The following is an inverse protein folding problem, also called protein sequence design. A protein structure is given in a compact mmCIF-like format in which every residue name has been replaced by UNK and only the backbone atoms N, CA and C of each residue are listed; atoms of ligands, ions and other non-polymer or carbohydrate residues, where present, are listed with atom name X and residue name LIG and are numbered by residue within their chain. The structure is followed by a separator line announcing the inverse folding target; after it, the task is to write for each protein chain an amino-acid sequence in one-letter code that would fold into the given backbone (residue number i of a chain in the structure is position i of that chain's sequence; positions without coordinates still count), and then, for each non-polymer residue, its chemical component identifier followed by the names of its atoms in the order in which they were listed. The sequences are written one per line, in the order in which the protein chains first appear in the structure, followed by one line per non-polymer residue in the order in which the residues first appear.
data_IF_308625405047
#
_entry.id   IF_308625405047
#
_cell.length_a   1.000
_cell.length_b   1.000
_cell.length_c   1.000
_cell.angle_alpha   90.00
_cell.angle_beta   90.00
_cell.angle_gamma   90.00
#
_symmetry.space_group_name_H-M   'P 1'
#
loop_
_entity.id
_entity.type
_entity.pdbx_description
1 polymer ?
#
# COMPACT_ATOMS: atom_id res chain seq x y z
N UNK A 1 6.96 35.63 11.19
CA UNK A 1 6.91 34.83 12.42
C UNK A 1 6.55 33.10 11.67
N UNK A 2 7.43 32.23 11.98
CA UNK A 2 7.86 31.29 11.24
C UNK A 2 6.05 30.27 11.23
N UNK A 3 6.04 29.91 10.33
CA UNK A 3 4.52 29.26 9.72
C UNK A 3 5.58 27.92 10.21
N UNK A 4 5.21 26.93 11.24
CA UNK A 4 5.66 25.94 11.15
C UNK A 4 4.46 25.03 9.78
N UNK A 5 5.11 24.68 9.17
CA UNK A 5 3.87 23.76 7.99
C UNK A 5 4.48 22.20 8.31
N UNK A 6 2.96 22.03 8.85
CA UNK A 6 2.93 20.28 9.41
C UNK A 6 2.23 19.96 7.92
N UNK A 7 3.00 19.21 7.55
CA UNK A 7 2.73 19.13 6.43
C UNK A 7 1.67 17.93 6.41
N UNK A 8 0.14 17.98 6.17
CA UNK A 8 -0.88 16.98 6.05
C UNK A 8 -0.49 16.18 4.72
N UNK A 9 -0.32 15.34 4.49
CA UNK A 9 -0.38 14.54 3.45
C UNK A 9 -1.80 13.34 3.45
N UNK A 10 -2.80 14.32 2.59
CA UNK A 10 -4.22 13.02 2.68
C UNK A 10 -3.52 12.38 1.02
N UNK A 11 -3.14 10.53 1.50
CA UNK A 11 -3.01 10.08 0.20
C UNK A 11 -4.32 9.39 -0.28
N UNK A 12 -4.23 9.44 -1.38
CA UNK A 12 -5.39 9.02 -2.17
C UNK A 12 -5.15 8.26 -3.59
N UNK A 13 -5.24 6.55 -2.74
CA UNK A 13 -5.84 5.37 -4.09
C UNK A 13 -6.21 6.18 -4.99
N UNK A 14 -6.58 6.22 -5.78
CA UNK A 14 -8.14 6.81 -6.94
C UNK A 14 -7.87 5.85 -8.42
N UNK A 15 -8.49 4.48 -8.03
CA UNK A 15 -9.26 3.68 -9.60
C UNK A 15 -9.91 4.63 -10.24
N UNK A 16 -9.84 5.10 -11.15
CA UNK A 16 -10.37 5.62 -12.33
C UNK A 16 -10.96 4.16 -13.04
N UNK A 17 -12.51 3.89 -12.67
CA UNK A 17 -12.93 2.66 -13.40
C UNK A 17 -14.25 4.01 -14.26
N UNK A 18 -13.66 3.86 -15.42
CA UNK A 18 -15.13 4.12 -16.09
C UNK A 18 -16.43 3.60 -16.15
N UNK A 19 -17.54 4.39 -15.95
CA UNK A 19 -18.78 3.70 -15.54
C UNK A 19 -19.33 2.38 -16.72
N UNK A 20 -19.11 1.79 -17.16
CA UNK A 20 -19.55 0.66 -17.61
C UNK A 20 -20.79 -0.30 -16.77
N UNK A 21 -22.15 0.82 -16.65
CA UNK A 21 -23.30 -0.34 -16.05
C UNK A 21 -23.14 -1.35 -17.16
N UNK A 22 -22.69 -2.63 -17.14
CA UNK A 22 -23.11 -3.67 -17.94
C UNK A 22 -22.41 -5.07 -16.51
N UNK A 23 -23.79 -5.13 -16.24
CA UNK A 23 -23.85 -6.56 -15.48
C UNK A 23 -23.17 -7.68 -16.17
N UNK A 24 -22.15 -8.35 -16.02
CA UNK A 24 -20.68 -9.28 -16.34
C UNK A 24 -21.99 -10.81 -16.08
N UNK A 25 -22.43 -10.31 -17.43
CA UNK A 25 -22.20 -11.89 -17.84
C UNK A 25 -20.82 -12.33 -18.48
N UNK A 26 -20.17 -13.25 -18.40
CA UNK A 26 -18.36 -13.44 -18.18
C UNK A 26 -17.82 -13.38 -19.70
N UNK A 27 -17.66 -12.12 -20.02
CA UNK A 27 -16.61 -11.47 -21.26
C UNK A 27 -15.42 -11.59 -20.37
N UNK A 28 -14.65 -12.77 -21.09
CA UNK A 28 -13.21 -12.29 -21.31
C UNK A 28 -12.55 -11.22 -21.20
N UNK A 29 -11.42 -10.64 -20.55
CA UNK A 29 -10.93 -9.21 -20.78
C UNK A 29 -10.59 -9.61 -22.41
N UNK A 30 -11.12 -8.43 -23.38
CA UNK A 30 -10.85 -8.57 -24.66
C UNK A 30 -9.78 -8.01 -25.29
N UNK A 31 -9.60 -7.89 -26.52
CA UNK A 31 -8.09 -7.50 -26.98
C UNK A 31 -7.41 -6.38 -26.32
N UNK A 32 -6.87 -5.80 -25.97
CA UNK A 32 -6.30 -5.04 -25.32
C UNK A 32 -5.96 -3.48 -26.33
N UNK A 33 -6.76 -2.46 -25.90
CA UNK A 33 -6.72 -1.56 -26.82
C UNK A 33 -5.37 -0.48 -26.42
N UNK A 34 -4.55 -1.20 -25.62
CA UNK A 34 -3.79 -0.97 -25.10
C UNK A 34 -2.26 -1.19 -26.49
N UNK A 35 -1.42 -0.24 -27.11
CA UNK A 35 -0.52 -0.35 -27.78
C UNK A 35 0.74 -1.42 -26.88
N UNK A 36 0.59 -2.46 -27.28
CA UNK A 36 2.16 -3.35 -26.57
C UNK A 36 2.79 -4.28 -27.59
N UNK A 37 3.02 -3.58 -28.95
CA UNK A 37 3.99 -3.38 -29.84
C UNK A 37 5.19 -3.56 -29.60
N UNK A 38 6.40 -4.20 -29.90
CA UNK A 38 7.71 -4.08 -28.80
C UNK A 38 8.26 -3.63 -30.11
N UNK A 39 9.04 -2.65 -29.45
CA UNK A 39 9.90 -1.53 -30.15
C UNK A 39 11.20 -2.37 -30.30
N UNK A 40 12.10 -2.39 -31.44
CA UNK A 40 13.07 -3.07 -31.49
C UNK A 40 14.49 -2.41 -30.72
N UNK A 41 14.66 -3.24 -29.82
CA UNK A 41 15.91 -2.38 -28.91
C UNK A 41 17.13 -1.53 -29.94
N UNK A 42 17.45 -0.61 -29.52
CA UNK A 42 18.61 0.08 -29.44
C UNK A 42 19.78 -0.12 -28.70
N UNK A 43 21.16 -0.78 -29.54
CA UNK A 43 22.11 -0.85 -29.22
C UNK A 43 22.41 -0.02 -28.36
N UNK A 44 22.63 1.25 -29.68
CA UNK A 44 23.12 2.65 -29.53
C UNK A 44 23.12 3.57 -28.53
N UNK A 45 21.73 3.39 -27.72
CA UNK A 45 20.77 3.69 -26.81
C UNK A 45 21.57 4.09 -25.37
N UNK A 46 21.64 4.81 -24.70
CA UNK A 46 22.04 4.76 -23.49
C UNK A 46 21.13 4.20 -22.43
N UNK A 47 19.98 3.86 -22.91
CA UNK A 47 18.92 3.36 -22.15
C UNK A 47 18.81 1.72 -22.73
N UNK A 48 19.57 1.21 -23.64
CA UNK A 48 19.75 0.06 -23.64
C UNK A 48 19.66 -1.12 -22.65
N UNK A 49 20.42 -0.94 -21.94
CA UNK A 49 20.33 -2.05 -20.40
C UNK A 49 19.25 -2.54 -19.58
N UNK A 50 18.67 -1.08 -19.57
CA UNK A 50 17.30 -1.35 -19.09
C UNK A 50 16.65 -1.67 -20.05
N UNK A 51 16.15 -1.48 -21.02
CA UNK A 51 15.23 -1.51 -22.15
C UNK A 51 14.95 -2.93 -22.38
N UNK A 52 16.42 -3.56 -22.77
CA UNK A 52 16.65 -4.89 -22.89
C UNK A 52 16.37 -5.92 -21.79
N UNK A 53 16.35 -5.67 -20.49
CA UNK A 53 15.79 -6.26 -18.96
C UNK A 53 14.66 -6.38 -19.44
N UNK A 54 13.79 -4.85 -19.25
CA UNK A 54 12.40 -4.87 -19.45
C UNK A 54 11.50 -5.84 -20.44
N UNK A 55 12.43 -5.74 -21.66
CA UNK A 55 11.92 -6.92 -22.88
C UNK A 55 12.10 -8.47 -22.04
N UNK A 56 12.98 -8.67 -21.67
CA UNK A 56 13.44 -10.25 -21.27
C UNK A 56 12.62 -10.62 -20.05
N UNK A 57 12.29 -9.96 -19.15
CA UNK A 57 11.91 -10.18 -17.53
C UNK A 57 10.25 -9.48 -17.28
N UNK A 58 9.59 -8.49 -18.39
CA UNK A 58 8.15 -8.61 -18.70
C UNK A 58 7.82 -8.89 -19.40
N UNK A 59 7.89 -7.97 -20.90
CA UNK A 59 7.48 -7.87 -21.92
C UNK A 59 7.23 -9.46 -22.54
N UNK A 60 7.99 -9.93 -22.94
CA UNK A 60 8.55 -11.32 -23.68
C UNK A 60 7.91 -12.54 -22.33
N UNK A 61 8.18 -12.59 -21.06
CA UNK A 61 7.11 -13.67 -20.78
C UNK A 61 5.79 -13.37 -20.13
N UNK A 62 5.48 -12.51 -20.22
CA UNK A 62 4.37 -11.75 -19.20
C UNK A 62 2.93 -10.75 -20.30
N UNK A 63 4.08 -10.24 -21.20
CA UNK A 63 2.99 -9.41 -22.22
C UNK A 63 2.54 -8.00 -21.23
N UNK A 64 3.74 -7.53 -20.40
CA UNK A 64 3.79 -6.61 -19.87
C UNK A 64 4.48 -5.60 -19.99
N UNK A 65 4.46 -4.16 -20.36
CA UNK A 65 5.36 -2.91 -20.69
C UNK A 65 5.30 -2.26 -19.70
N UNK A 66 6.24 -1.76 -18.88
CA UNK A 66 7.30 -1.02 -18.29
C UNK A 66 7.64 -0.08 -19.14
N UNK A 67 6.99 1.14 -18.97
CA UNK A 67 7.04 2.46 -19.16
C UNK A 67 7.43 3.32 -18.39
N UNK A 68 8.78 4.20 -18.51
CA UNK A 68 9.71 4.71 -17.79
C UNK A 68 10.03 5.88 -18.17
N UNK A 69 9.95 5.80 -19.63
CA UNK A 69 9.95 7.46 -20.24
C UNK A 69 8.92 7.87 -20.43
N UNK A 70 8.76 9.45 -20.60
CA UNK A 70 7.81 10.45 -20.85
C UNK A 70 7.08 10.25 -22.17
N UNK A 71 6.64 8.88 -22.44
CA UNK A 71 6.05 9.03 -23.30
C UNK A 71 4.51 9.72 -23.57
N UNK A 72 4.08 10.47 -24.58
CA UNK A 72 3.06 11.58 -24.96
C UNK A 72 2.24 10.66 -24.78
N UNK A 73 1.89 9.47 -24.31
CA UNK A 73 0.63 8.81 -24.00
C UNK A 73 -0.57 9.48 -22.70
N UNK A 74 -1.08 10.06 -23.20
CA UNK A 74 -2.03 11.07 -22.58
C UNK A 74 -2.43 10.94 -21.21
N UNK A 75 -1.41 11.30 -20.62
CA UNK A 75 -1.18 12.31 -19.50
C UNK A 75 -2.02 13.62 -19.56
N UNK A 76 -3.26 13.34 -18.59
CA UNK A 76 -3.95 14.55 -18.76
C UNK A 76 -3.06 16.02 -17.87
N UNK A 77 -3.72 16.70 -19.52
CA UNK A 77 -2.02 18.21 -19.38
C UNK A 77 -2.24 18.87 -18.58
N UNK A 78 -3.60 18.99 -17.89
CA UNK A 78 -3.70 20.23 -16.17
C UNK A 78 -2.86 19.49 -15.49
N UNK A 79 -1.47 18.24 -15.42
CA UNK A 79 -0.98 18.06 -14.37
C UNK A 79 0.55 18.39 -14.86
N UNK A 80 1.33 19.27 -14.08
CA UNK A 80 2.67 19.03 -13.83
C UNK A 80 3.38 17.96 -13.13
N UNK A 81 3.75 16.98 -14.68
CA UNK A 81 4.22 15.86 -14.07
C UNK A 81 6.34 15.76 -14.66
N UNK A 82 6.83 15.42 -13.70
CA UNK A 82 8.15 15.25 -13.90
C UNK A 82 8.69 13.71 -14.03
N UNK A 83 9.36 13.51 -15.33
CA UNK A 83 9.93 12.52 -16.18
C UNK A 83 10.51 11.78 -14.46
N UNK A 84 10.41 9.83 -14.74
CA UNK A 84 11.16 9.40 -13.76
C UNK A 84 12.75 9.50 -14.23
N UNK A 85 13.68 9.66 -13.58
CA UNK A 85 15.11 9.45 -13.80
C UNK A 85 15.14 8.26 -14.08
N UNK A 86 15.89 7.72 -14.79
CA UNK A 86 16.59 6.16 -15.31
C UNK A 86 17.27 5.54 -14.51
N UNK A 87 17.90 6.25 -13.47
CA UNK A 87 18.64 5.55 -11.69
C UNK A 87 17.55 5.38 -11.44
N UNK A 88 16.39 5.84 -10.79
CA UNK A 88 14.75 5.32 -9.93
C UNK A 88 14.40 4.51 -11.04
N UNK A 89 14.38 4.67 -12.51
CA UNK A 89 13.83 3.70 -13.05
C UNK A 89 13.91 2.38 -12.98
N UNK A 90 15.98 2.51 -13.30
CA UNK A 90 16.08 0.86 -13.17
C UNK A 90 15.92 0.52 -11.36
N UNK A 91 15.80 1.06 -10.78
CA UNK A 91 15.49 0.88 -9.23
C UNK A 91 14.30 0.23 -8.87
N UNK A 92 13.29 1.00 -9.51
CA UNK A 92 11.92 -0.08 -9.48
C UNK A 92 11.57 -1.10 -10.28
N UNK A 93 12.26 -1.01 -11.37
CA UNK A 93 12.01 -2.12 -12.38
C UNK A 93 12.68 -3.45 -11.96
N UNK A 94 13.90 -3.26 -11.13
CA UNK A 94 14.54 -4.67 -10.50
C UNK A 94 13.73 -5.03 -9.16
N UNK A 95 13.49 -3.88 -8.37
CA UNK A 95 12.41 -4.39 -7.25
C UNK A 95 11.08 -5.02 -7.73
N UNK A 96 9.82 -4.40 -8.94
CA UNK A 96 9.18 -5.19 -9.42
C UNK A 96 9.12 -6.40 -9.54
N UNK A 97 10.32 -6.36 -10.33
CA UNK A 97 10.61 -7.90 -10.30
C UNK A 97 10.98 -8.91 -9.37
N UNK A 98 11.86 -8.48 -8.08
CA UNK A 98 12.07 -9.03 -6.78
C UNK A 98 11.15 -9.18 -5.90
N UNK A 99 10.42 -8.40 -5.83
CA UNK A 99 9.48 -7.95 -4.63
C UNK A 99 7.91 -8.38 -5.25
N UNK A 100 7.64 -8.45 -6.91
CA UNK A 100 6.60 -8.53 -6.70
C UNK A 100 6.33 -10.23 -7.69
N UNK A 101 7.19 -9.75 -9.28
CA UNK A 101 6.84 -10.92 -10.34
C UNK A 101 7.67 -12.34 -9.74
N UNK A 102 9.02 -12.24 -9.20
CA UNK A 102 9.01 -13.40 -8.48
C UNK A 102 8.73 -14.00 -7.23
N UNK A 103 7.73 -13.65 -6.35
CA UNK A 103 7.31 -13.54 -5.33
C UNK A 103 5.58 -14.29 -6.06
N UNK A 104 4.99 -13.81 -7.02
CA UNK A 104 3.85 -14.50 -7.32
C UNK A 104 4.20 -15.86 -8.54
N UNK A 105 5.33 -15.51 -9.22
CA UNK A 105 5.80 -16.76 -10.13
C UNK A 105 5.90 -17.83 -8.77
N UNK A 106 6.57 -17.19 -7.77
CA UNK A 106 6.88 -18.58 -6.91
C UNK A 106 5.90 -19.18 -6.24
N UNK A 107 5.06 -18.52 -5.92
CA UNK A 107 3.63 -18.91 -4.89
C UNK A 107 2.60 -19.87 -5.72
N UNK A 108 1.89 -18.73 -6.67
CA UNK A 108 0.85 -18.79 -7.64
C UNK A 108 1.64 -19.65 -9.09
N UNK A 109 2.95 -19.60 -9.90
CA UNK A 109 3.23 -20.41 -10.76
C UNK A 109 3.40 -19.26 -12.02
N UNK A 110 3.47 -19.68 -13.10
CA UNK A 110 4.42 -18.43 -14.20
C UNK A 110 2.91 -18.77 -14.50
N UNK A 111 2.40 -19.68 -15.14
CA UNK A 111 1.13 -19.07 -16.29
C UNK A 111 0.42 -18.62 -15.49
N UNK A 112 0.04 -18.33 -13.76
CA UNK A 112 -0.82 -17.04 -13.47
C UNK A 112 -0.17 -16.08 -13.48
N UNK A 113 0.69 -15.38 -13.42
CA UNK A 113 1.36 -14.42 -13.92
C UNK A 113 1.16 -13.91 -15.79
N UNK A 114 1.44 -14.84 -16.46
CA UNK A 114 0.92 -15.18 -18.67
C UNK A 114 -0.45 -14.86 -17.89
N UNK A 115 -1.66 -14.99 -17.55
CA UNK A 115 -2.97 -14.67 -17.37
C UNK A 115 -3.34 -13.52 -16.69
N UNK A 116 -3.26 -13.26 -16.00
CA UNK A 116 -3.25 -12.39 -14.93
C UNK A 116 -2.43 -10.75 -14.98
N UNK A 117 -1.09 -10.55 -15.22
CA UNK A 117 -0.58 -9.17 -15.23
C UNK A 117 -0.84 -8.15 -16.00
N UNK A 118 -1.07 -7.29 -15.63
CA UNK A 118 -1.19 -5.60 -15.81
C UNK A 118 -0.96 -5.81 -17.57
N UNK A 119 -1.07 -5.12 -18.27
CA UNK A 119 -0.17 -4.64 -19.84
C UNK A 119 0.31 -3.76 -19.61
N UNK A 120 0.08 -2.83 -18.48
CA UNK A 120 1.24 -1.54 -18.48
C UNK A 120 1.55 -1.16 -17.26
N UNK A 121 2.90 -1.02 -16.76
CA UNK A 121 3.38 -0.31 -15.64
C UNK A 121 3.71 0.68 -16.00
N UNK A 122 3.59 2.00 -15.83
CA UNK A 122 3.65 3.71 -16.54
C UNK A 122 4.10 4.01 -14.79
N UNK A 123 5.52 4.47 -15.32
CA UNK A 123 6.36 5.29 -14.15
C UNK A 123 6.48 6.13 -14.27
N UNK A 124 6.15 7.50 -13.46
CA UNK A 124 6.14 8.94 -13.57
C UNK A 124 7.07 9.39 -12.09
N UNK A 125 7.90 10.15 -12.54
CA UNK A 125 9.26 10.85 -11.65
C UNK A 125 8.51 11.91 -10.24
N UNK A 126 7.19 12.63 -10.43
CA UNK A 126 6.87 13.38 -9.65
C UNK A 126 5.47 12.85 -8.65
N UNK A 127 4.93 13.31 -8.23
CA UNK A 127 3.91 13.18 -7.51
C UNK A 127 2.69 13.68 -8.66
N UNK A 128 1.59 13.39 -8.38
CA UNK A 128 0.16 13.57 -9.12
C UNK A 128 -1.04 13.74 -7.93
N UNK A 129 -1.41 15.04 -8.15
CA UNK A 129 -2.15 15.81 -7.17
C UNK A 129 -3.57 16.24 -8.29
N UNK A 130 -4.97 15.97 -7.63
CA UNK A 130 -6.23 16.10 -7.92
C UNK A 130 -6.09 17.73 -7.96
N UNK A 131 -6.38 18.26 -9.14
CA UNK A 131 -6.36 19.49 -9.04
C UNK A 131 -7.41 20.62 -8.16
N UNK A 132 -9.08 19.75 -8.04
CA UNK A 132 -10.22 19.92 -7.35
C UNK A 132 -10.16 19.88 -6.13
N UNK A 133 -8.98 18.92 -5.12
CA UNK A 133 -9.31 18.27 -3.92
C UNK A 133 -8.16 18.25 -3.44
N UNK A 134 -6.75 18.70 -3.91
CA UNK A 134 -5.76 19.16 -3.17
C UNK A 134 -4.96 17.68 -2.92
N UNK A 135 -5.77 16.50 -2.87
CA UNK A 135 -5.76 15.02 -2.87
C UNK A 135 -4.54 14.19 -3.67
N UNK A 136 -3.04 13.97 -3.39
CA UNK A 136 -2.07 13.22 -3.69
C UNK A 136 -2.74 12.19 -4.57
N UNK A 137 -2.60 11.42 -5.27
CA UNK A 137 -2.77 10.10 -6.94
C UNK A 137 -1.34 9.34 -6.06
N UNK A 138 -2.00 7.80 -5.18
CA UNK A 138 -0.43 7.35 -5.56
C UNK A 138 -0.48 6.65 -6.67
N UNK A 139 -1.49 5.83 -7.35
CA UNK A 139 -1.58 5.30 -8.46
C UNK A 139 -3.01 5.69 -9.08
N UNK A 140 -2.95 4.65 -10.22
CA UNK A 140 -4.66 5.02 -10.78
C UNK A 140 -4.39 3.61 -12.05
N UNK A 141 -5.58 2.78 -11.94
CA UNK A 141 -5.60 1.45 -12.76
C UNK A 141 -7.08 2.20 -14.05
N UNK A 142 -6.39 2.11 -15.50
CA UNK A 142 -7.58 2.19 -16.45
C UNK A 142 -7.95 1.11 -16.66
N UNK A 143 -8.71 0.45 -16.26
CA UNK A 143 -9.73 -1.11 -16.75
C UNK A 143 -9.34 -2.89 -16.86
N UNK A 144 -8.20 -2.14 -15.08
CA UNK A 144 -7.31 -3.55 -14.82
C UNK A 144 -6.06 -3.75 -15.78
N UNK A 145 -6.43 -2.77 -16.97
CA UNK A 145 -4.64 -3.39 -17.68
C UNK A 145 -3.99 -2.18 -17.86
N UNK A 146 -3.92 -1.33 -17.22
CA UNK A 146 -2.19 -0.39 -16.83
C UNK A 146 -2.34 -0.18 -15.56
N UNK A 147 -1.60 -0.17 -15.12
CA UNK A 147 -1.02 0.56 -13.41
C UNK A 147 -0.11 2.08 -13.70
N UNK A 148 -0.35 2.98 -13.09
CA UNK A 148 0.41 4.46 -13.04
C UNK A 148 1.29 4.57 -11.79
N UNK A 149 2.01 4.49 -11.36
CA UNK A 149 2.93 4.85 -10.01
C UNK A 149 3.74 6.06 -10.20
N UNK A 150 3.24 6.56 -9.01
CA UNK A 150 4.11 8.04 -9.30
C UNK A 150 5.30 8.47 -8.08
N UNK A 151 5.85 9.28 -7.90
CA UNK A 151 6.72 9.68 -7.07
C UNK A 151 8.06 9.05 -7.08
N UNK A 152 8.38 8.31 -8.30
CA UNK A 152 9.57 7.45 -8.57
C UNK A 152 11.26 7.98 -8.39
N UNK A 153 10.94 9.42 -8.51
CA UNK A 153 12.16 10.18 -8.18
C UNK A 153 12.58 10.35 -6.86
N UNK A 154 11.28 9.65 -5.77
CA UNK A 154 11.40 9.75 -4.41
C UNK A 154 12.17 8.69 -3.74
N UNK A 155 11.91 7.65 -4.33
CA UNK A 155 12.36 6.16 -4.04
C UNK A 155 13.98 5.90 -3.19
N UNK A 156 13.86 5.62 -2.55
CA UNK A 156 15.08 5.66 -0.98
C UNK A 156 14.83 4.56 -0.68
N UNK A 157 15.93 2.90 -1.52
CA UNK A 157 16.29 1.74 -1.07
C UNK A 157 15.92 1.24 0.67
N UNK A 158 16.25 2.39 1.19
CA UNK A 158 16.71 2.52 2.76
C UNK A 158 15.36 2.62 3.28
N UNK A 159 14.51 3.24 2.72
CA UNK A 159 13.18 3.45 3.40
C UNK A 159 11.73 2.60 3.03
N UNK A 160 11.71 1.04 3.16
CA UNK A 160 10.92 0.04 2.51
C UNK A 160 9.51 0.53 3.22
N UNK A 161 9.47 1.16 3.81
CA UNK A 161 7.91 1.50 4.32
C UNK A 161 7.43 2.61 3.49
N UNK A 162 8.28 3.63 2.84
CA UNK A 162 7.97 4.60 1.66
C UNK A 162 7.39 3.82 -0.08
N UNK A 163 8.29 2.72 0.61
CA UNK A 163 8.71 1.82 -1.19
C UNK A 163 7.11 1.31 -0.94
N UNK A 164 6.79 0.37 -0.33
CA UNK A 164 5.72 -0.50 0.42
C UNK A 164 4.49 0.65 0.02
N UNK A 165 4.43 1.59 0.20
CA UNK A 165 3.16 2.44 0.78
C UNK A 165 3.34 2.95 -0.60
N UNK A 166 4.07 3.59 -1.49
CA UNK A 166 3.63 4.17 -2.74
C UNK A 166 3.52 3.42 -3.69
N UNK A 167 4.23 2.32 -3.65
CA UNK A 167 4.37 1.05 -4.78
C UNK A 167 3.70 0.11 -4.86
N UNK A 168 4.07 -0.97 -3.77
CA UNK A 168 3.98 -2.44 -4.16
C UNK A 168 2.26 -2.44 -3.21
N UNK A 169 1.82 -1.61 -2.42
CA UNK A 169 0.56 -1.69 -1.52
C UNK A 169 -0.15 -1.54 -3.03
N UNK A 170 0.24 -0.22 -3.84
CA UNK A 170 -0.68 -0.03 -4.61
C UNK A 170 -1.03 -0.97 -6.03
N UNK A 171 0.43 -1.68 -6.21
CA UNK A 171 0.78 -2.51 -7.52
C UNK A 171 -0.27 -3.71 -6.53
N UNK A 172 -0.16 -4.79 -5.93
CA UNK A 172 -1.11 -5.47 -5.11
C UNK A 172 -2.23 -5.08 -4.55
N UNK A 173 -2.70 -3.91 -4.97
CA UNK A 173 -4.44 -3.47 -4.24
C UNK A 173 -5.08 -3.23 -5.84
N UNK A 174 -4.20 -2.97 -7.08
CA UNK A 174 -4.18 -2.93 -8.51
C UNK A 174 -4.49 -4.09 -8.92
N UNK A 175 -3.45 -5.13 -8.75
CA UNK A 175 -3.83 -6.46 -8.72
C UNK A 175 -4.82 -7.49 -8.09
N UNK A 176 -5.31 -6.66 -7.01
CA UNK A 176 -6.38 -7.63 -6.12
C UNK A 176 -7.54 -7.37 -7.15
N UNK A 177 -7.71 -5.88 -7.81
CA UNK A 177 -9.24 -5.79 -8.67
C UNK A 177 -9.00 -6.18 -10.22
N UNK A 178 -7.70 -6.60 -10.58
CA UNK A 178 -8.27 -7.77 -11.47
C UNK A 178 -8.54 -9.00 -11.27
N UNK A 179 -7.92 -9.71 -10.19
CA UNK A 179 -8.05 -11.32 -9.70
C UNK A 179 -9.61 -11.02 -9.27
N UNK A 180 -10.08 -9.72 -8.44
CA UNK A 180 -11.72 -10.03 -8.15
C UNK A 180 -12.96 -9.43 -9.22
N UNK A 181 -12.17 -9.22 -10.86
CA UNK A 181 -13.00 -9.23 -12.13
C UNK A 181 -13.09 -10.14 -12.66
N UNK A 182 -11.85 -11.05 -12.28
CA UNK A 182 -12.23 -12.76 -12.97
C UNK A 182 -13.16 -13.43 -12.06
N UNK A 183 -12.74 -13.58 -10.66
CA UNK A 183 -13.13 -14.27 -9.82
C UNK A 183 -14.14 -13.04 -8.80
N UNK A 184 -15.16 -12.99 -9.14
CA UNK A 184 -15.76 -12.06 -7.98
C UNK A 184 -15.67 -12.43 -6.50
N UNK A 185 -15.63 -11.30 -5.81
CA UNK A 185 -15.49 -12.26 -3.71
C UNK A 185 -17.03 -12.35 -3.79
N UNK A 186 -17.25 -12.90 -2.57
CA UNK A 186 -17.68 -13.50 -1.91
C UNK A 186 -19.20 -12.29 -1.97
N UNK A 187 -20.15 -12.50 -2.09
CA UNK A 187 -21.34 -11.26 -1.62
C UNK A 187 -21.24 -10.86 -0.19
N UNK A 188 -21.22 -11.75 0.01
CA UNK A 188 -20.73 -12.07 2.37
C UNK A 188 -20.07 -10.98 2.51
N UNK A 189 -19.15 -10.21 1.96
CA UNK A 189 -18.07 -9.70 2.26
C UNK A 189 -19.03 -8.02 1.91
N UNK A 190 -19.74 -8.26 1.07
CA UNK A 190 -20.37 -6.97 1.19
C UNK A 190 -21.27 -5.89 2.52
N UNK A 191 -21.36 -7.58 2.80
CA UNK A 191 -22.73 -6.83 3.72
C UNK A 191 -21.71 -6.45 5.47
N UNK A 192 -20.86 -7.27 5.21
CA UNK A 192 -19.88 -7.16 6.58
C UNK A 192 -19.62 -5.84 7.40
N UNK A 193 -19.66 -4.65 6.23
CA UNK A 193 -19.33 -3.04 7.33
C UNK A 193 -20.68 -2.28 6.17
N UNK A 194 -22.05 -3.05 6.25
CA UNK A 194 -23.05 -1.96 4.96
C UNK A 194 -22.83 -1.08 6.40
N UNK A 195 -23.45 0.27 6.00
CA UNK A 195 -23.91 1.34 7.10
C UNK A 195 -22.87 1.70 7.48
N UNK A 196 -21.58 1.51 7.36
CA UNK A 196 -20.27 2.17 7.94
C UNK A 196 -19.14 2.45 7.19
N UNK A 197 -19.30 2.70 5.54
CA UNK A 197 -19.04 3.03 4.79
C UNK A 197 -19.20 4.60 4.57
N UNK A 198 -17.83 5.75 4.51
CA UNK A 198 -17.77 6.71 4.30
C UNK A 198 -17.16 7.50 3.05
N UNK A 199 -18.32 7.64 1.93
CA UNK A 199 -17.72 9.07 1.15
C UNK A 199 -16.68 9.82 1.03
N UNK A 200 -16.83 10.50 2.39
CA UNK A 200 -15.93 11.46 2.52
C UNK A 200 -14.26 10.64 4.21
N UNK A 201 -14.03 9.42 3.22
CA UNK A 201 -12.71 8.57 3.30
C UNK A 201 -11.83 9.60 3.20
N UNK A 202 -11.13 10.49 2.66
CA UNK A 202 -10.16 11.13 2.70
C UNK A 202 -9.81 11.34 3.88
N UNK A 203 -10.52 12.42 4.77
CA UNK A 203 -10.83 13.09 6.05
C UNK A 203 -10.80 11.93 7.12
N UNK A 204 -10.97 10.51 6.89
CA UNK A 204 -11.40 9.61 8.06
C UNK A 204 -10.25 9.42 8.53
N UNK A 205 -10.48 9.34 10.03
CA UNK A 205 -8.95 8.61 10.75
C UNK A 205 -8.93 7.22 10.68
N UNK A 206 -7.45 7.33 10.64
CA UNK A 206 -6.85 5.40 10.31
C UNK A 206 -7.42 4.42 11.98
N UNK A 207 -7.06 5.26 12.95
CA UNK A 207 -7.38 5.07 13.81
C UNK A 207 -9.12 4.61 14.45
N UNK A 208 -9.86 5.90 13.92
CA UNK A 208 -11.49 5.87 13.78
C UNK A 208 -11.91 4.49 12.92
N UNK A 209 -11.18 4.30 11.42
CA UNK A 209 -11.92 3.52 10.65
C UNK A 209 -11.18 2.09 11.04
N UNK A 210 -10.19 2.23 11.47
CA UNK A 210 -9.82 0.67 12.35
C UNK A 210 -10.39 0.18 13.24
N UNK A 211 -11.19 0.77 14.27
CA UNK A 211 -12.08 0.47 15.32
C UNK A 211 -13.02 0.12 14.69
N UNK A 212 -13.69 0.46 13.17
CA UNK A 212 -14.58 0.15 12.85
C UNK A 212 -14.42 -0.95 11.71
N UNK A 213 -13.24 -1.89 12.10
CA UNK A 213 -12.55 -2.95 10.85
C UNK A 213 -12.71 -2.67 9.48
N UNK A 214 -11.93 -1.29 9.47
CA UNK A 214 -11.39 -1.16 7.76
C UNK A 214 -10.02 -1.20 7.86
N UNK A 215 -8.87 -1.46 6.93
CA UNK A 215 -7.59 -1.63 7.67
C UNK A 215 -6.49 -0.33 6.90
N UNK A 216 -7.69 0.46 6.44
CA UNK A 216 -7.07 2.04 6.19
C UNK A 216 -8.45 2.69 6.07
N UNK A 217 -7.79 4.24 5.87
CA UNK A 217 -9.19 5.37 5.45
C UNK A 217 -9.65 4.64 4.04
N UNK A 218 -9.01 4.41 3.45
CA UNK A 218 -9.71 3.94 1.86
C UNK A 218 -10.41 2.87 1.79
N UNK A 219 -9.92 2.34 2.53
CA UNK A 219 -11.10 0.57 2.59
C UNK A 219 -12.34 1.18 3.10
N UNK A 220 -12.33 2.43 3.79
CA UNK A 220 -13.67 2.66 4.09
C UNK A 220 -14.82 3.45 3.09
N UNK A 221 -13.89 3.39 1.97
CA UNK A 221 -14.41 4.29 0.69
C UNK A 221 -16.13 3.20 0.37
N UNK A 222 -15.77 2.21 -0.34
CA UNK A 222 -16.62 1.42 -0.63
C UNK A 222 -16.35 -0.67 -0.47
N UNK A 223 -16.82 -1.37 -0.33
CA UNK A 223 -16.63 -2.61 -0.17
C UNK A 223 -15.66 -3.36 -1.22
N UNK A 224 -15.74 -2.70 -2.33
CA UNK A 224 -14.68 -3.16 -3.50
C UNK A 224 -13.24 -2.88 -3.17
N UNK A 225 -13.05 -1.63 -2.55
CA UNK A 225 -11.50 -0.64 -2.62
C UNK A 225 -11.16 -1.92 -0.80
N UNK A 226 -11.95 -1.95 -0.01
CA UNK A 226 -11.84 -2.73 1.42
C UNK A 226 -11.70 -3.88 1.42
N UNK A 227 -12.35 -5.04 0.07
CA UNK A 227 -11.62 -6.37 -0.22
C UNK A 227 -9.93 -6.58 -0.10
N UNK A 228 -9.61 -5.44 -1.24
CA UNK A 228 -8.53 -5.18 -2.40
C UNK A 228 -7.45 -4.54 -0.98
N UNK A 229 -8.00 -3.94 -0.22
CA UNK A 229 -7.28 -2.81 0.66
C UNK A 229 -6.63 -3.90 1.78
N UNK A 230 -7.78 -4.43 2.43
CA UNK A 230 -7.61 -6.18 3.13
C UNK A 230 -6.37 -6.91 2.80
N UNK A 231 -6.31 -7.07 1.27
CA UNK A 231 -5.24 -7.99 0.65
C UNK A 231 -3.70 -7.36 0.69
N UNK A 232 -3.71 -5.95 -0.21
CA UNK A 232 -2.98 -5.28 -0.61
C UNK A 232 -1.90 -4.97 1.19
N UNK A 233 -2.40 -4.17 1.94
CA UNK A 233 -2.34 -4.18 3.07
C UNK A 233 -1.90 -5.59 4.00
N UNK A 234 -2.42 -6.50 3.95
CA UNK A 234 -1.92 -7.83 4.45
C UNK A 234 -0.18 -8.45 3.99
N UNK A 235 -0.34 -8.02 2.80
CA UNK A 235 0.69 -8.38 1.88
C UNK A 235 2.04 -7.51 2.39
N UNK A 236 2.06 -6.13 2.29
CA UNK A 236 2.79 -5.09 2.57
C UNK A 236 3.22 -4.60 4.06
N UNK A 237 2.44 -4.50 5.06
CA UNK A 237 2.61 -3.92 6.01
C UNK A 237 3.36 -5.47 7.09
N UNK A 238 4.71 -4.82 7.45
CA UNK A 238 5.49 -5.84 8.28
C UNK A 238 4.57 -6.28 9.43
N UNK A 239 4.83 -7.12 10.04
CA UNK A 239 4.44 -8.09 11.33
C UNK A 239 4.10 -7.39 12.70
N UNK A 240 4.88 -6.50 12.54
CA UNK A 240 4.45 -5.32 13.75
C UNK A 240 3.53 -4.42 13.54
N UNK A 241 3.73 -3.80 12.24
CA UNK A 241 2.68 -2.76 11.52
C UNK A 241 1.19 -3.40 11.69
N UNK A 242 0.87 -4.71 11.23
CA UNK A 242 -0.15 -5.38 11.25
C UNK A 242 -1.13 -5.19 12.14
N UNK A 243 0.02 -6.26 13.52
CA UNK A 243 -0.76 -6.03 14.79
C UNK A 243 -0.59 -5.08 15.43
N UNK A 244 0.33 -4.02 15.23
CA UNK A 244 -0.30 -2.19 15.45
C UNK A 244 -1.86 -1.93 15.12
N UNK A 245 -1.74 -2.02 14.24
CA UNK A 245 -3.49 -1.95 13.15
C UNK A 245 -4.24 -2.73 13.92
N UNK A 246 -4.32 -3.92 14.16
CA UNK A 246 -5.30 -5.03 14.98
C UNK A 246 -5.54 -4.16 16.45
N UNK A 247 -4.31 -3.90 17.01
CA UNK A 247 -4.27 -3.60 18.63
C UNK A 247 -4.96 -2.25 18.38
N UNK A 248 -5.06 -1.48 17.53
CA UNK A 248 -6.02 -0.15 17.13
C UNK A 248 -7.01 -0.34 16.74
N UNK A 249 -7.93 -1.29 15.88
CA UNK A 249 -8.99 -1.70 15.90
C UNK A 249 -9.79 -2.60 17.02
N UNK A 250 -8.66 -2.95 18.24
CA UNK A 250 -9.11 -3.75 19.16
C UNK A 250 -10.24 -2.75 19.89
N UNK A 251 -10.39 -1.61 19.96
CA UNK A 251 -10.61 -0.12 21.10
C UNK A 251 -11.66 0.36 19.63
N UNK A 252 -12.78 0.67 20.65
CA UNK A 252 -13.53 2.42 19.92
C UNK A 252 -12.56 3.80 20.45
N UNK A 253 -13.28 4.33 19.08
CA UNK A 253 -12.54 5.84 18.92
C UNK A 253 -13.66 6.62 18.85
N UNK A 254 -13.31 7.61 19.51
CA UNK A 254 -14.03 9.02 19.32
C UNK A 254 -13.44 10.28 19.21
N UNK A 255 -14.17 11.36 18.07
CA UNK A 255 -13.08 12.15 17.96
C UNK A 255 -13.78 13.48 18.62
N UNK A 256 -13.04 14.10 19.11
CA UNK A 256 -13.48 15.12 19.95
C UNK A 256 -13.10 16.71 19.64
N UNK A 257 -13.70 17.69 19.30
CA UNK A 257 -13.62 19.08 19.18
C UNK A 257 -12.29 19.60 20.43
N UNK A 258 -11.59 20.28 20.44
CA UNK A 258 -10.41 21.40 20.85
C UNK A 258 -10.56 22.57 20.59
N UNK A 259 -10.84 23.50 21.45
CA UNK A 259 -10.37 24.69 21.71
C UNK A 259 -8.85 25.37 20.93
N UNK A 260 -7.85 25.01 21.67
CA UNK A 260 -7.02 24.69 21.16
C UNK A 260 -5.90 23.92 21.65
N UNK A 261 -4.74 23.81 21.07
CA UNK A 261 -3.25 22.68 21.77
C UNK A 261 -2.96 22.64 22.80
N UNK A 262 -3.12 23.45 23.45
CA UNK A 262 -3.33 23.87 24.86
C UNK A 262 -3.92 22.66 25.66
N UNK A 263 -5.05 22.45 25.08
CA UNK A 263 -6.25 21.63 25.84
C UNK A 263 -5.56 19.92 25.76
N UNK A 264 -5.38 19.66 24.24
CA UNK A 264 -4.10 18.59 23.84
C UNK A 264 -2.90 18.32 25.19
N UNK A 265 -2.42 19.29 25.14
CA UNK A 265 -1.02 19.21 25.99
C UNK A 265 -1.65 18.97 27.80
N UNK A 266 -2.71 19.10 27.87
CA UNK A 266 -3.23 18.89 29.38
C UNK A 266 -3.65 17.66 29.40
N UNK A 267 -4.23 17.02 28.30
CA UNK A 267 -4.43 15.60 28.21
C UNK A 267 -3.26 14.67 28.19
N UNK A 268 -1.76 15.13 28.04
CA UNK A 268 -0.27 14.60 27.91
C UNK A 268 0.00 14.75 29.55
N UNK A 269 -0.44 15.44 30.37
CA UNK A 269 0.41 15.86 31.79
C UNK A 269 0.54 14.76 32.76
N UNK A 270 1.59 14.81 33.39
CA UNK A 270 2.18 13.79 34.73
C UNK A 270 1.08 12.81 35.25
N UNK A 271 0.87 11.51 34.92
CA UNK A 271 0.09 10.57 35.66
C UNK A 271 -0.93 10.62 34.47
N UNK A 272 -0.75 10.73 33.23
CA UNK A 272 -2.30 10.80 32.25
C UNK A 272 -1.77 9.49 31.78
N UNK A 273 -2.69 8.56 31.28
CA UNK A 273 -2.14 7.43 30.34
C UNK A 273 -2.18 7.62 28.46
N UNK A 274 -0.69 7.88 28.33
CA UNK A 274 -0.85 8.52 26.99
C UNK A 274 -1.28 7.05 26.31
N UNK A 275 -1.06 5.76 26.13
CA UNK A 275 -2.40 4.57 25.65
C UNK A 275 -3.58 4.93 25.16
N UNK A 276 -3.93 5.82 26.17
CA UNK A 276 -5.66 6.30 25.81
C UNK A 276 -5.53 7.89 24.64
N UNK A 277 -5.02 7.83 24.27
CA UNK A 277 -4.65 9.51 23.65
C UNK A 277 -4.16 9.34 22.15
N UNK A 278 -4.78 9.44 21.27
CA UNK A 278 -4.54 9.74 19.64
C UNK A 278 -3.83 10.13 19.49
N UNK A 279 -3.99 11.37 18.50
CA UNK A 279 -3.36 12.37 18.07
C UNK A 279 -3.92 13.53 17.31
N UNK A 280 -3.77 14.64 17.56
CA UNK A 280 -4.07 16.11 16.91
C UNK A 280 -4.31 16.27 16.05
N UNK A 281 -5.21 16.92 15.71
CA UNK A 281 -5.23 17.23 14.14
C UNK A 281 -5.75 18.96 13.79
N UNK A 282 -5.53 19.35 13.05
CA UNK A 282 -6.09 20.62 12.70
C UNK A 282 -7.07 20.42 11.49
N UNK A 283 -8.05 20.96 11.36
CA UNK A 283 -9.16 20.67 10.26
C UNK A 283 -8.91 22.22 8.92
N UNK A 284 -9.43 21.91 7.97
CA UNK A 284 -9.39 23.04 6.85
C UNK A 284 -9.70 24.42 7.75
N UNK A 285 -11.03 24.18 8.69
CA UNK A 285 -11.51 25.29 8.80
C UNK A 285 -10.42 26.28 10.15
N UNK A 286 -9.40 25.42 10.56
CA UNK A 286 -8.42 26.19 11.51
C UNK A 286 -9.06 25.38 12.83
N UNK A 287 -10.06 24.91 13.03
CA UNK A 287 -10.43 24.07 14.27
C UNK A 287 -9.68 22.57 14.80
N UNK A 288 -9.58 22.53 16.11
CA UNK A 288 -8.75 21.66 16.22
C UNK A 288 -9.39 20.50 16.92
N UNK A 289 -8.87 18.78 16.58
CA UNK A 289 -9.86 18.15 16.76
C UNK A 289 -8.53 16.74 17.71
N UNK A 290 -9.14 16.37 18.35
CA UNK A 290 -8.35 15.56 19.25
C UNK A 290 -8.80 13.55 18.67
N UNK A 291 -7.93 12.93 18.51
CA UNK A 291 -8.73 11.59 18.11
C UNK A 291 -8.31 10.29 18.96
N UNK A 292 -8.94 9.78 19.84
CA UNK A 292 -8.57 9.45 20.96
C UNK A 292 -9.57 7.71 21.58
N UNK A 293 -8.81 6.99 21.94
CA UNK A 293 -9.45 5.77 22.58
C UNK A 293 -10.80 5.70 23.35
N UNK A 294 -12.00 5.60 23.62
CA UNK A 294 -13.49 5.80 23.95
C UNK A 294 -13.18 4.81 25.53
N UNK A 295 -12.77 5.65 26.67
CA UNK A 295 -12.78 4.95 27.71
C UNK A 295 -13.10 6.09 29.05
N UNK A 296 -13.67 5.33 30.46
CA UNK A 296 -14.32 5.94 31.45
C UNK A 296 -13.32 6.76 31.87
N UNK A 297 -13.63 8.05 32.25
CA UNK A 297 -12.78 9.47 32.59
C UNK A 297 -13.59 9.90 33.74
N UNK A 298 -12.23 10.26 34.58
CA UNK A 298 -13.13 10.87 36.05
C UNK A 298 -13.28 11.67 36.31
N UNK A 299 -13.60 12.79 37.23
CA UNK A 299 -13.69 14.58 37.23
C UNK A 299 -13.00 15.33 36.66
N UNK A 300 -11.77 15.12 36.79
CA UNK A 300 -10.54 15.27 36.08
C UNK A 300 -10.22 15.19 34.91
N UNK A 301 -11.29 14.64 34.13
CA UNK A 301 -10.53 14.24 32.71
C UNK A 301 -9.90 13.34 32.49
N UNK A 302 -9.20 12.66 33.24
CA UNK A 302 -7.94 11.43 33.11
C UNK A 302 -8.83 9.90 32.93
N UNK A 303 -8.04 9.06 32.02
CA UNK A 303 -8.56 8.07 32.19
C UNK A 303 -8.89 7.41 33.61
N UNK A 304 -10.02 6.59 34.04
CA UNK A 304 -10.39 5.78 34.78
C UNK A 304 -9.63 4.93 35.06
N UNK A 305 -9.21 4.48 36.51
CA UNK A 305 -8.52 2.94 36.20
C UNK A 305 -9.56 2.17 36.77
N UNK A 306 -9.81 0.84 37.08
CA UNK A 306 -10.64 -0.04 37.73
C UNK A 306 -9.78 -0.21 39.47
N UNK A 307 -9.80 -1.37 40.14
CA UNK A 307 -9.58 -1.87 41.19
C UNK A 307 -8.08 -2.17 41.19
N UNK A 308 -8.11 -2.77 40.19
CA UNK A 308 -6.65 -3.47 39.81
C UNK A 308 -5.70 -2.65 39.04
N UNK A 309 -5.76 -1.51 38.85
CA UNK A 309 -4.88 -0.06 38.19
C UNK A 309 -5.22 0.14 36.78
N UNK A 310 -6.20 -0.93 35.88
CA UNK A 310 -6.32 -0.98 34.56
C UNK A 310 -6.89 0.03 34.13
N UNK A 311 -6.58 0.42 32.80
CA UNK A 311 -7.71 1.16 32.23
C UNK A 311 -8.97 0.62 31.79
N UNK A 312 -10.12 1.68 31.69
CA UNK A 312 -11.23 1.48 31.46
C UNK A 312 -11.92 1.51 30.60
N UNK A 313 -11.80 0.78 29.63
CA UNK A 313 -12.15 1.22 27.97
C UNK A 313 -13.64 1.01 27.85
N UNK A 314 -14.37 1.73 26.94
CA UNK A 314 -15.53 1.29 26.69
C UNK A 314 -16.17 1.02 25.77
N UNK A 315 -16.71 0.21 25.44
CA UNK A 315 -17.48 -0.80 24.25
C UNK A 315 -18.58 0.14 23.92
N UNK A 316 -18.28 1.03 22.86
CA UNK A 316 -19.73 1.73 22.58
C UNK A 316 -20.68 1.39 21.56
N UNK A 317 -19.89 0.70 20.78
CA UNK A 317 -20.58 0.32 19.10
C UNK A 317 -21.18 -1.25 19.33
N UNK A 318 -20.93 -2.08 20.05
CA UNK A 318 -21.24 -3.29 20.14
C UNK A 318 -20.15 -4.42 19.10
N UNK A 319 -19.09 -3.76 18.83
CA UNK A 319 -18.16 -4.46 17.47
C UNK A 319 -16.92 -4.37 17.89
N UNK A 320 -16.27 -5.25 17.65
CA UNK A 320 -14.85 -5.63 18.00
C UNK A 320 -14.23 -5.12 16.10
N UNK A 321 -13.62 -4.27 16.01
CA UNK A 321 -13.10 -3.93 14.61
C UNK A 321 -11.76 -5.00 14.33
N UNK A 322 -11.14 -5.89 15.29
CA UNK A 322 -10.78 -6.38 15.34
C UNK A 322 -10.74 -7.79 14.67
N UNK A 323 -11.70 -8.30 15.32
CA UNK A 323 -12.25 -9.30 15.00
C UNK A 323 -12.98 -9.34 13.35
N UNK A 324 -13.44 -8.30 13.04
CA UNK A 324 -14.18 -7.54 11.31
C UNK A 324 -12.95 -7.52 10.77
N UNK A 325 -11.53 -6.86 10.89
CA UNK A 325 -10.82 -7.35 10.33
C UNK A 325 -9.81 -8.78 9.76
N UNK A 326 -9.92 -9.70 10.78
CA UNK A 326 -9.91 -11.24 10.79
C UNK A 326 -10.69 -12.04 10.01
N UNK A 327 -12.54 -11.35 10.43
CA UNK A 327 -13.22 -12.14 9.10
C UNK A 327 -13.27 -11.81 7.44
N UNK A 328 -12.59 -10.56 7.86
CA UNK A 328 -12.46 -9.80 6.40
C UNK A 328 -11.02 -10.51 5.46
N UNK A 329 -9.89 -11.28 6.57
CA UNK A 329 -8.73 -11.36 5.97
C UNK A 329 -9.02 -12.65 5.80
N UNK A 330 -9.57 -13.86 6.79
CA UNK A 330 -9.95 -14.91 6.64
C UNK A 330 -10.81 -15.40 5.35
N UNK A 331 -11.71 -14.38 5.15
CA UNK A 331 -12.42 -15.01 3.86
C UNK A 331 -11.47 -14.59 2.14
N UNK A 332 -10.54 -13.20 2.69
CA UNK A 332 -9.63 -13.42 1.72
C UNK A 332 -8.37 -14.20 1.22
N UNK A 333 -8.20 -15.10 2.35
CA UNK A 333 -7.27 -16.57 2.10
C UNK A 333 -8.14 -17.54 1.54
N UNK A 334 -9.30 -17.42 1.73
CA UNK A 334 -10.41 -18.59 1.69
C UNK A 334 -10.33 -18.79 0.16
N UNK A 335 -10.55 -17.20 -0.73
CA UNK A 335 -11.23 -16.71 -2.09
C UNK A 335 -9.64 -17.08 -2.49
N UNK A 336 -8.63 -16.52 -1.87
CA UNK A 336 -7.57 -16.70 -2.90
C UNK A 336 -6.98 -18.44 -2.97
N UNK A 337 -7.04 -18.89 -1.67
CA UNK A 337 -6.62 -20.33 -2.25
C UNK A 337 -7.73 -21.41 -2.66
N UNK A 338 -9.54 -20.94 -2.83
CA UNK A 338 -10.47 -21.35 -3.56
C UNK A 338 -9.99 -21.21 -4.90
N UNK A 339 -9.73 -20.00 -5.50
CA UNK A 339 -10.01 -19.90 -6.80
C UNK A 339 -8.70 -19.67 -7.59
N UNK A 340 -7.76 -19.59 -7.05
CA UNK A 340 -6.45 -19.23 -7.73
C UNK A 340 -5.38 -20.44 -6.93
N UNK A 341 -5.55 -20.98 -6.03
CA UNK A 341 -4.64 -22.21 -5.50
C UNK A 341 -3.33 -21.25 -4.78
N UNK A 342 -3.73 -19.85 -4.30
CA UNK A 342 -2.50 -19.29 -3.77
C UNK A 342 -2.97 -18.53 -2.00
N UNK A 343 -1.81 -19.42 -1.40
CA UNK A 343 -1.90 -18.88 0.28
C UNK A 343 -1.19 -17.31 0.43
N UNK A 344 -2.37 -16.54 0.67
CA UNK A 344 -1.91 -15.23 0.94
C UNK A 344 -0.91 -15.27 1.98
N UNK A 345 -0.67 -16.04 2.94
CA UNK A 345 0.06 -15.88 4.26
C UNK A 345 1.39 -16.49 3.59
N UNK A 346 1.89 -17.30 3.00
CA UNK A 346 3.02 -18.00 2.61
C UNK A 346 3.56 -16.77 1.32
N UNK A 347 2.55 -16.31 0.22
CA UNK A 347 2.33 -14.47 -0.15
C UNK A 347 2.90 -13.72 0.64
N UNK A 348 2.92 -13.43 1.68
CA UNK A 348 2.95 -12.55 2.54
C UNK A 348 4.62 -12.91 3.20
N UNK A 349 4.95 -14.25 3.82
CA UNK A 349 6.30 -14.37 4.06
C UNK A 349 7.21 -14.42 3.21
N UNK A 350 6.71 -14.99 1.81
CA UNK A 350 8.05 -14.26 1.02
C UNK A 350 8.09 -13.21 0.55
N UNK A 351 7.39 -12.11 0.19
CA UNK A 351 7.83 -10.48 0.13
C UNK A 351 8.62 -10.49 1.73
N UNK A 352 7.71 -10.31 2.90
CA UNK A 352 8.68 -9.94 4.48
C UNK A 352 9.78 -10.49 4.19
N UNK A 353 10.55 -11.95 3.95
CA UNK A 353 11.82 -12.23 3.67
C UNK A 353 12.72 -11.66 2.73
N UNK A 354 11.84 -11.47 1.59
CA UNK A 354 12.42 -10.33 0.52
C UNK A 354 13.23 -9.15 0.98
N UNK A 355 12.11 -8.43 1.62
CA UNK A 355 12.81 -7.31 2.07
C UNK A 355 13.30 -7.26 3.48
N UNK A 356 13.45 -8.29 4.35
CA UNK A 356 14.21 -7.92 5.90
C UNK A 356 15.04 -9.40 6.04
N UNK A 357 16.02 -8.88 7.09
CA UNK A 357 17.01 -9.98 7.58
C UNK A 357 16.33 -10.67 8.49
N UNK A 358 16.73 -12.23 8.34
CA UNK A 358 16.50 -13.42 8.99
C UNK A 358 17.64 -14.08 10.09
N UNK A 359 17.02 -14.46 10.84
CA UNK A 359 18.36 -15.41 11.97
C UNK A 359 18.03 -16.79 11.08
N UNK A 360 19.02 -17.72 11.03
CA UNK A 360 19.28 -19.11 10.97
C UNK A 360 17.68 -20.18 11.09
N UNK A 361 17.19 -19.44 12.12
CA UNK A 361 15.91 -19.97 12.98
C UNK A 361 14.80 -19.65 11.79
N UNK A 362 15.02 -18.72 11.45
CA UNK A 362 13.76 -18.23 10.35
C UNK A 362 12.98 -16.85 11.05
N UNK A 363 13.67 -16.40 12.34
CA UNK A 363 13.22 -15.15 12.88
C UNK A 363 13.57 -13.85 12.57
N UNK A 364 12.67 -12.77 11.98
CA UNK A 364 13.71 -11.61 11.79
C UNK A 364 14.25 -10.63 12.44
N UNK A 365 15.70 -10.30 11.49
CA UNK A 365 16.76 -9.08 12.63
C UNK A 365 16.15 -8.32 13.21
N UNK A 366 15.90 -7.11 14.49
CA UNK A 366 15.73 -6.31 14.72
C UNK A 366 16.59 -5.37 14.71
N UNK A 367 16.52 -3.49 14.28
CA UNK A 367 17.44 -3.06 14.45
C UNK A 367 17.74 -2.40 16.44
N UNK A 368 18.65 -1.43 16.01
CA UNK A 368 18.25 -0.35 17.32
C UNK A 368 17.27 0.12 17.84
N UNK A 369 16.49 0.13 17.14
CA UNK A 369 15.30 0.85 17.07
C UNK A 369 13.76 -0.13 17.70
N UNK A 370 13.98 -0.81 17.15
CA UNK A 370 13.46 -2.39 16.88
C UNK A 370 12.53 -2.51 15.85
N UNK A 371 13.22 -1.89 14.75
CA UNK A 371 12.04 -2.38 13.10
C UNK A 371 12.93 -3.11 12.92
N UNK A 372 13.02 -4.04 11.64
CA UNK A 372 12.79 -5.16 10.65
C UNK A 372 14.01 -4.40 10.04
N UNK A 373 15.36 -5.18 10.01
CA UNK A 373 16.58 -4.80 9.81
C UNK A 373 16.50 -4.97 8.14
N UNK A 374 16.21 -4.30 7.45
CA UNK A 374 16.61 -3.90 5.72
C UNK A 374 17.39 -4.65 4.83
N UNK A 375 17.14 -5.87 4.20
CA UNK A 375 17.86 -6.65 3.46
C UNK A 375 18.54 -5.91 2.13
N UNK A 376 17.88 -5.27 1.44
CA UNK A 376 18.06 -4.97 0.28
C UNK A 376 19.65 -4.20 0.69
N UNK A 377 19.56 -3.31 1.55
CA UNK A 377 20.37 -2.40 1.88
C UNK A 377 21.43 -2.60 2.95
N UNK A 378 21.39 -4.20 3.74
CA UNK A 378 22.51 -4.44 4.79
C UNK A 378 23.25 -5.25 3.87
N UNK A 379 24.74 -5.34 4.08
CA UNK A 379 25.85 -5.70 3.94
C UNK A 379 25.85 -7.48 3.95
N UNK A 380 25.77 -7.85 2.66
CA UNK A 380 25.92 -9.18 1.99
C UNK A 380 26.48 -10.35 3.16
N UNK A 381 26.37 -11.89 3.13
CA UNK A 381 27.07 -12.32 4.41
C UNK A 381 28.02 -13.17 3.67
N UNK A 382 27.79 -13.15 2.37
CA UNK A 382 29.12 -13.70 1.91
C UNK A 382 30.23 -12.10 1.27
N UNK A 383 29.52 -11.44 0.62
CA UNK A 383 30.40 -9.96 0.50
C UNK A 383 30.00 -9.20 1.05
N UNK A 384 30.42 -8.36 2.18
CA UNK A 384 30.23 -7.43 2.88
C UNK A 384 30.60 -6.10 2.68
N UNK A 385 31.11 -5.93 1.01
CA UNK A 385 31.58 -4.89 0.28
C UNK A 385 30.07 -4.48 -0.87
N UNK A 386 29.39 -5.37 -0.53
CA UNK A 386 27.85 -5.29 -1.44
C UNK A 386 26.60 -5.50 -0.59
N UNK A 387 25.61 -5.17 -1.56
CA UNK A 387 24.36 -4.82 -0.91
C UNK A 387 23.27 -6.16 -1.51
N UNK A 388 22.41 -7.03 -1.40
CA UNK A 388 21.13 -7.36 -2.23
C UNK A 388 20.97 -6.67 -3.28
N UNK A 389 20.98 -4.68 -3.08
CA UNK A 389 20.38 -4.38 -4.23
C UNK A 389 21.44 -4.12 -5.12
N UNK A 390 22.72 -4.19 -4.71
CA UNK A 390 24.00 -3.94 -6.04
C UNK A 390 23.99 -5.24 -6.95
N UNK A 391 23.21 -6.09 -6.35
CA UNK A 391 23.15 -7.95 -7.61
C UNK A 391 21.94 -7.40 -7.58
N UNK A 392 20.82 -6.84 -7.43
CA UNK A 392 19.53 -6.59 -8.08
C UNK A 392 19.91 -5.92 -9.23
N UNK A 393 20.91 -4.89 -8.94
CA UNK A 393 20.94 -3.82 -10.20
C UNK A 393 21.68 -4.32 -11.05
N UNK A 394 22.90 -5.65 -10.81
CA UNK A 394 23.51 -6.55 -11.66
C UNK A 394 22.86 -6.96 -12.84
N UNK A 395 21.45 -7.29 -12.82
CA UNK A 395 20.64 -7.85 -13.84
C UNK A 395 20.02 -7.20 -14.84
N UNK A 396 20.16 -6.11 -14.27
CA UNK A 396 20.34 -4.76 -16.02
C UNK A 396 21.75 -4.46 -16.23
N UNK A 397 22.68 -3.80 -14.87
CA UNK A 397 24.35 -4.03 -15.86
C UNK A 397 24.70 -4.85 -16.82
N UNK A 398 24.40 -6.30 -16.50
CA UNK A 398 24.59 -7.35 -17.18
C UNK A 398 24.33 -7.10 -18.77
N UNK A 399 23.61 -6.42 -19.37
CA UNK A 399 23.33 -5.83 -20.90
C UNK A 399 23.97 -4.61 -21.33
N UNK A 400 24.97 -4.31 -20.49
CA UNK A 400 25.57 -3.02 -20.95
C UNK A 400 26.79 -3.93 -21.98
N UNK A 401 26.82 -4.96 -21.89
CA UNK A 401 28.01 -5.82 -22.33
C UNK A 401 27.71 -6.23 -23.68
N UNK A 402 26.48 -6.25 -23.87
CA UNK A 402 25.37 -5.99 -25.22
C UNK A 402 25.51 -5.18 -25.96
N UNK A 403 25.20 -4.05 -25.32
CA UNK A 403 25.75 -2.61 -25.84
C UNK A 403 26.42 -2.51 -26.61
#
# INVERSE_FOLDING_TARGET
MKKNRLSIFIIALMALFAAGFVSCSSDHLGDTIFDTTEYPLDKTSASYPLDAFLQDNFLKPYNMRFIYRMEDIGSDLQKNLVPASYEKSVELAVLSKYLWYDVYKEIAGEEFLKANSPRIIHVIGSPSYNPTQGTETLGTAEGGLKITLYKANMINVNDLDFINEYFFKTMHHEFGHILDQTHERPNSFNVISTGQYNADWANANDSLVAGQGFVSPYASYMAREDWVEVMANYIVKDGRTWENLLNSASYDWEEIDIDDTDEYTKLLKPGCNMDTIGYIRQMDNGDWKVDRKCVARNADGYAALDEDGNIQYLDIDGKNGRDIIEQKLQMVREWLMNNWNISIDELRAEVQRRQYRTNPDGTFILDSYGRYTNRLTAPSEEDPSRTLMDTLLDWVNKYKELQ
#
